data_IF_298921938419
#
_entry.id   IF_298921938419
#
_cell.length_a   1.000
_cell.length_b   1.000
_cell.length_c   1.000
_cell.angle_alpha   90.00
_cell.angle_beta   90.00
_cell.angle_gamma   90.00
#
_symmetry.space_group_name_H-M   'P 1'
#
loop_
_entity.id
_entity.type
_entity.pdbx_description
1 polymer ?
#
# COMPACT_ATOMS: atom_id res chain seq x y z
N UNK A 1 11.02 -17.73 -25.90
CA UNK A 1 11.81 -17.16 -26.01
C UNK A 1 11.59 -15.30 -25.80
N UNK A 2 11.70 -14.58 -24.87
CA UNK A 2 11.27 -13.27 -24.75
C UNK A 2 12.52 -12.01 -25.61
N UNK A 3 12.10 -11.56 -26.42
CA UNK A 3 12.60 -10.08 -26.86
C UNK A 3 13.08 -9.20 -25.53
N UNK A 4 14.18 -9.16 -25.78
CA UNK A 4 14.58 -7.82 -24.95
C UNK A 4 13.88 -6.69 -25.37
N UNK A 5 13.00 -5.77 -24.54
CA UNK A 5 12.71 -4.33 -25.08
C UNK A 5 13.96 -3.53 -24.72
N UNK A 6 14.21 -2.32 -25.77
CA UNK A 6 14.94 -1.62 -26.05
C UNK A 6 14.08 0.10 -25.69
N UNK A 7 14.86 0.52 -24.46
CA UNK A 7 13.60 2.16 -23.75
C UNK A 7 14.96 3.28 -24.19
N UNK A 8 14.32 4.71 -24.42
CA UNK A 8 14.87 5.47 -25.05
C UNK A 8 15.52 6.02 -23.97
N UNK A 9 15.16 6.13 -22.46
CA UNK A 9 15.50 6.06 -21.19
C UNK A 9 15.82 4.94 -20.00
N UNK A 10 16.90 4.68 -19.23
CA UNK A 10 16.59 3.90 -18.48
C UNK A 10 15.79 3.75 -17.72
N UNK A 11 14.92 2.11 -17.65
CA UNK A 11 13.88 2.12 -16.77
C UNK A 11 13.97 1.26 -15.59
N UNK A 12 13.11 2.37 -14.50
CA UNK A 12 13.08 1.74 -13.13
C UNK A 12 13.04 0.70 -12.73
N UNK A 13 14.22 -0.36 -11.43
CA UNK A 13 13.95 -1.64 -11.25
C UNK A 13 12.39 -1.62 -10.80
N UNK A 14 11.82 -2.71 -10.42
CA UNK A 14 10.79 -3.29 -9.63
C UNK A 14 11.09 -2.80 -8.06
N UNK A 15 10.42 -2.57 -8.03
CA UNK A 15 10.06 -2.07 -6.35
C UNK A 15 9.53 -3.44 -6.10
N UNK A 16 9.69 -3.65 -4.93
CA UNK A 16 9.27 -5.44 -4.25
C UNK A 16 9.54 -5.35 -2.63
N UNK A 17 8.61 -6.16 -1.86
CA UNK A 17 8.85 -6.58 -0.46
C UNK A 17 9.28 -8.15 -0.31
N UNK A 18 9.92 -8.10 0.96
CA UNK A 18 10.44 -9.39 1.16
C UNK A 18 9.08 -10.15 1.69
N UNK A 19 9.10 -11.55 1.61
CA UNK A 19 8.00 -12.24 2.08
C UNK A 19 8.36 -13.05 2.92
N UNK A 20 7.85 -13.44 4.04
CA UNK A 20 8.40 -14.74 5.27
C UNK A 20 8.14 -16.11 4.62
N UNK A 21 9.33 -16.46 4.51
CA UNK A 21 9.46 -18.17 4.63
C UNK A 21 9.94 -18.35 3.08
N UNK A 22 10.32 -17.51 2.37
CA UNK A 22 11.09 -17.25 1.27
C UNK A 22 11.82 -16.12 0.31
N UNK A 23 12.92 -16.46 -0.27
CA UNK A 23 13.70 -15.88 -1.12
C UNK A 23 13.08 -15.10 -2.31
N UNK A 24 11.83 -15.64 -2.79
CA UNK A 24 11.27 -14.57 -3.96
C UNK A 24 10.73 -13.68 -2.97
N UNK A 25 10.32 -12.02 -3.53
CA UNK A 25 9.51 -10.79 -3.45
C UNK A 25 8.36 -10.59 -4.00
N UNK A 26 7.55 -9.94 -3.01
CA UNK A 26 6.58 -9.47 -4.26
C UNK A 26 6.44 -8.35 -4.84
N UNK A 27 6.06 -7.98 -5.87
CA UNK A 27 6.68 -7.18 -6.73
C UNK A 27 5.49 -5.80 -6.53
N UNK A 28 5.82 -4.80 -6.41
CA UNK A 28 4.51 -3.77 -5.98
C UNK A 28 4.57 -3.13 -7.53
N UNK A 29 3.65 -3.01 -7.77
CA UNK A 29 3.21 -2.10 -8.99
C UNK A 29 2.36 -0.97 -8.20
N UNK A 30 1.27 -0.94 -7.78
CA UNK A 30 0.54 -0.05 -7.18
C UNK A 30 0.34 0.19 -5.83
N UNK A 31 0.51 1.54 -5.07
CA UNK A 31 -0.15 0.92 -3.76
C UNK A 31 -1.21 2.20 -3.63
N UNK A 32 -2.06 1.60 -3.25
CA UNK A 32 -3.53 2.75 -3.04
C UNK A 32 -3.53 2.12 -0.91
N UNK A 33 -3.78 3.66 -0.35
CA UNK A 33 -4.05 3.99 0.92
C UNK A 33 -5.45 3.95 0.71
N UNK A 34 -6.30 3.95 2.04
CA UNK A 34 -7.27 4.05 2.78
C UNK A 34 -7.51 5.09 3.58
N UNK A 35 -8.07 5.92 3.57
CA UNK A 35 -8.10 6.83 4.69
C UNK A 35 -10.00 6.83 5.16
N UNK A 36 -9.93 7.10 6.75
CA UNK A 36 -11.36 7.47 7.61
C UNK A 36 -11.73 5.55 7.77
N UNK A 37 -10.69 4.62 7.60
CA UNK A 37 -11.19 3.22 7.59
C UNK A 37 -11.49 2.60 9.10
N UNK A 38 -10.78 3.57 10.06
CA UNK A 38 -10.72 2.80 11.61
C UNK A 38 -12.01 3.75 12.04
N UNK A 39 -12.88 2.79 13.03
CA UNK A 39 -13.89 3.72 13.12
C UNK A 39 -13.31 4.79 14.54
N UNK A 40 -12.31 4.50 15.39
CA UNK A 40 -11.98 5.26 16.61
C UNK A 40 -10.83 6.01 15.43
N UNK A 41 -10.16 6.08 14.68
CA UNK A 41 -9.45 7.22 14.06
C UNK A 41 -10.41 8.48 13.68
N UNK A 42 -11.75 8.12 12.68
CA UNK A 42 -12.83 8.61 12.51
C UNK A 42 -13.23 9.73 13.15
N UNK A 43 -13.56 8.81 14.25
CA UNK A 43 -14.53 9.52 15.85
C UNK A 43 -13.35 10.79 16.32
N UNK A 44 -11.88 10.60 16.11
CA UNK A 44 -10.58 11.30 17.09
C UNK A 44 -11.00 12.52 16.02
N UNK A 45 -11.01 12.22 14.57
CA UNK A 45 -11.00 13.34 13.82
C UNK A 45 -12.58 14.24 13.97
N UNK A 46 -13.18 14.07 14.65
CA UNK A 46 -14.58 14.61 14.29
C UNK A 46 -15.62 14.00 13.23
N UNK A 47 -15.10 12.79 12.63
CA UNK A 47 -16.02 12.11 11.68
C UNK A 47 -17.04 11.41 12.74
N UNK A 48 -18.26 10.93 11.48
CA UNK A 48 -19.01 10.13 11.88
C UNK A 48 -18.91 8.90 11.03
N UNK A 49 -18.79 7.46 11.65
CA UNK A 49 -18.12 6.34 10.81
C UNK A 49 -19.30 5.75 10.46
N UNK A 50 -20.38 6.27 10.78
CA UNK A 50 -21.78 5.66 10.10
C UNK A 50 -22.08 6.40 8.89
N UNK A 51 -21.20 7.72 8.43
CA UNK A 51 -22.06 8.28 7.70
C UNK A 51 -20.95 9.05 6.27
N UNK A 52 -20.06 8.69 7.40
CA UNK A 52 -18.85 8.80 6.32
C UNK A 52 -18.03 7.71 5.42
N UNK A 53 -17.89 7.33 4.45
CA UNK A 53 -17.26 5.70 3.52
C UNK A 53 -16.00 5.99 3.49
N UNK A 54 -15.13 5.44 3.57
CA UNK A 54 -13.11 5.27 2.89
C UNK A 54 -13.45 6.14 2.11
N UNK A 55 -12.22 6.69 2.32
CA UNK A 55 -11.91 7.09 0.70
C UNK A 55 -10.56 6.52 0.27
N UNK A 56 -10.28 6.29 -0.96
CA UNK A 56 -9.13 6.04 -1.79
C UNK A 56 -8.27 7.27 -2.03
N UNK A 57 -6.57 6.89 -1.74
CA UNK A 57 -5.47 7.62 -2.33
C UNK A 57 -4.61 6.47 -2.72
N UNK A 58 -3.53 7.03 -3.45
CA UNK A 58 -2.46 6.67 -4.01
C UNK A 58 -0.81 7.64 -3.73
N UNK A 59 0.11 6.03 -3.65
CA UNK A 59 1.07 6.69 -2.98
C UNK A 59 1.90 5.95 -4.55
N UNK A 60 3.12 6.30 -5.12
CA UNK A 60 3.94 6.00 -5.41
C UNK A 60 4.63 4.72 -4.82
N UNK A 61 5.13 3.70 -5.56
CA UNK A 61 5.79 2.52 -5.19
C UNK A 61 7.34 2.53 -4.77
N UNK A 62 8.01 3.97 -5.62
CA UNK A 62 8.90 4.59 -5.02
C UNK A 62 9.38 4.82 -3.73
N UNK A 63 8.02 5.03 -3.08
CA UNK A 63 8.44 5.52 -2.00
C UNK A 63 8.28 5.10 -0.69
N UNK A 64 8.24 3.53 -0.85
CA UNK A 64 8.24 2.60 -0.25
C UNK A 64 9.71 2.79 0.17
N UNK A 65 9.65 2.78 1.94
CA UNK A 65 10.44 2.75 2.50
C UNK A 65 11.30 1.52 3.38
N UNK A 66 12.15 0.66 3.37
CA UNK A 66 12.42 -0.54 3.39
C UNK A 66 13.54 -0.38 4.65
N UNK A 67 13.80 0.74 5.16
CA UNK A 67 15.44 0.77 5.91
C UNK A 67 15.01 0.63 7.31
N UNK A 68 14.22 1.22 7.36
CA UNK A 68 13.44 0.65 8.49
C UNK A 68 13.72 1.96 9.83
N UNK A 69 14.15 3.05 8.52
CA UNK A 69 14.28 4.26 9.33
C UNK A 69 13.63 5.21 8.59
N UNK A 70 12.89 6.29 9.54
CA UNK A 70 12.11 7.04 8.79
C UNK A 70 12.51 8.77 8.62
N UNK A 71 12.77 9.31 7.52
CA UNK A 71 13.36 10.82 7.86
C UNK A 71 12.69 11.62 8.03
N UNK A 72 12.96 12.32 8.90
CA UNK A 72 12.22 13.60 9.36
C UNK A 72 11.86 14.52 8.42
N UNK A 73 10.70 15.27 8.23
CA UNK A 73 10.66 15.76 6.65
C UNK A 73 10.96 17.11 7.34
N UNK A 74 11.86 17.75 6.49
CA UNK A 74 12.41 18.92 6.81
C UNK A 74 11.82 20.28 7.05
N UNK A 75 10.53 20.49 6.26
CA UNK A 75 9.49 21.16 5.83
C UNK A 75 8.09 21.30 6.81
N UNK A 76 7.96 19.77 7.40
CA UNK A 76 7.42 19.27 8.81
C UNK A 76 7.47 19.99 10.24
N UNK A 77 6.67 20.55 11.33
CA UNK A 77 6.84 20.21 12.48
C UNK A 77 5.91 19.82 13.30
N UNK A 78 4.91 18.69 12.27
CA UNK A 78 3.64 17.98 13.03
C UNK A 78 3.66 17.02 12.40
N UNK A 79 4.38 15.69 12.72
CA UNK A 79 4.28 14.37 11.60
C UNK A 79 4.23 13.52 12.65
N UNK A 80 2.81 12.73 12.40
CA UNK A 80 2.53 11.36 13.25
C UNK A 80 2.93 10.32 12.69
N UNK A 81 3.12 9.56 13.32
CA UNK A 81 3.01 7.86 12.76
C UNK A 81 1.85 7.22 12.71
N UNK A 82 1.60 6.20 12.01
CA UNK A 82 0.25 5.12 12.08
C UNK A 82 0.24 4.12 11.57
N UNK A 83 0.38 2.89 12.55
CA UNK A 83 0.54 1.48 12.19
C UNK A 83 -1.03 0.91 11.51
N UNK A 84 -0.14 0.74 10.25
CA UNK A 84 -1.82 0.27 9.15
C UNK A 84 -1.41 -0.96 9.02
N UNK A 85 -2.47 -1.90 8.58
CA UNK A 85 -3.02 -3.29 7.77
C UNK A 85 -2.43 -2.74 6.36
N UNK A 86 -1.19 -3.68 6.06
CA UNK A 86 -0.45 -3.88 4.39
C UNK A 86 -1.34 -5.25 3.87
N UNK A 87 -2.07 -4.93 3.29
CA UNK A 87 -2.89 -5.75 2.46
C UNK A 87 -2.26 -6.27 0.77
N UNK A 88 -1.95 -7.20 0.50
CA UNK A 88 -0.85 -7.80 -1.02
C UNK A 88 -1.83 -8.28 -1.75
N UNK A 89 -2.05 -7.95 -2.94
CA UNK A 89 -3.20 -8.39 -3.40
C UNK A 89 -2.18 -8.92 -4.90
N UNK A 90 -2.99 -10.21 -4.77
CA UNK A 90 -2.21 -10.92 -6.10
C UNK A 90 -3.13 -11.22 -7.58
N UNK A 91 -4.18 -10.82 -7.25
CA UNK A 91 -5.20 -10.62 -8.65
C UNK A 91 -6.14 -9.51 -8.20
N UNK A 92 -6.09 -8.35 -9.73
CA UNK A 92 -6.94 -7.62 -9.86
C UNK A 92 -8.35 -8.32 -10.34
N UNK A 93 -9.51 -7.07 -10.52
CA UNK A 93 -10.58 -7.50 -10.41
C UNK A 93 -11.39 -6.24 -10.80
N UNK A 94 -12.53 -6.21 -11.60
CA UNK A 94 -13.88 -5.46 -11.16
C UNK A 94 -15.23 -5.75 -10.51
N UNK A 95 -16.05 -5.09 -10.14
CA UNK A 95 -16.98 -5.54 -9.00
C UNK A 95 -17.35 -6.69 -8.35
N UNK A 96 -16.45 -6.87 -7.71
CA UNK A 96 -15.96 -8.32 -6.91
C UNK A 96 -16.47 -8.16 -5.67
N UNK A 97 -17.75 -9.34 -6.14
CA UNK A 97 -18.59 -9.80 -4.93
C UNK A 97 -17.90 -9.78 -3.15
N UNK A 98 -18.68 -9.46 -2.08
CA UNK A 98 -17.64 -9.11 -1.00
C UNK A 98 -17.28 -10.85 -0.80
N UNK A 99 -18.08 -11.76 -0.64
CA UNK A 99 -17.39 -13.03 -0.97
C UNK A 99 -16.56 -13.69 -1.73
N UNK A 100 -15.91 -12.55 -2.45
CA UNK A 100 -14.99 -13.17 -3.38
C UNK A 100 -13.62 -12.66 -2.73
N UNK A 101 -13.48 -11.57 -2.07
CA UNK A 101 -13.04 -10.36 -2.23
C UNK A 101 -11.55 -11.11 -1.21
N UNK A 102 -11.52 -12.02 -0.36
CA UNK A 102 -10.11 -12.38 0.13
C UNK A 102 -9.57 -13.14 -1.07
N UNK A 103 -10.16 -14.04 -2.05
CA UNK A 103 -9.97 -14.86 -3.25
C UNK A 103 -8.59 -14.09 -3.61
N UNK A 104 -8.85 -12.86 -3.68
CA UNK A 104 -7.49 -11.73 -4.19
C UNK A 104 -6.27 -11.54 -3.66
N UNK A 105 -6.36 -11.48 -2.03
CA UNK A 105 -5.41 -11.64 -1.10
C UNK A 105 -4.20 -12.25 -1.39
N UNK A 106 -2.71 -12.08 -1.90
CA UNK A 106 -2.11 -13.28 -0.97
C UNK A 106 -1.37 -12.72 0.34
N UNK A 107 -1.63 -12.21 0.73
CA UNK A 107 -0.88 -11.95 2.13
C UNK A 107 -1.47 -10.34 2.81
N UNK A 108 -0.80 -10.44 4.48
CA UNK A 108 -0.83 -9.37 5.44
C UNK A 108 0.63 -8.56 5.58
N UNK A 109 1.06 -7.51 5.62
CA UNK A 109 2.27 -6.95 6.59
C UNK A 109 1.32 -5.49 7.29
N UNK A 110 2.76 -5.27 7.73
CA UNK A 110 2.42 -3.93 8.72
C UNK A 110 3.28 -2.84 8.05
N UNK A 111 2.30 -1.53 7.63
CA UNK A 111 3.31 -0.17 7.48
C UNK A 111 2.96 0.78 8.82
N UNK A 112 3.93 1.76 8.70
CA UNK A 112 4.00 3.06 9.09
C UNK A 112 3.41 4.25 7.78
#
# INVERSE_FOLDING_TARGET
MHKKMNYVISTQPIVSLPVDGTDARFPVRRVYCIGRNYAAHAIEMGHDPDREEPFFFQKNPNNLNLSGNFPYPAKSSDVHHEAELLVALKTGGTNIPVNKALDHVFGYGLAL
#
